data_IF_060243994503
#
_entry.id   IF_060243994503
#
_cell.length_a   1.000
_cell.length_b   1.000
_cell.length_c   1.000
_cell.angle_alpha   90.00
_cell.angle_beta   90.00
_cell.angle_gamma   90.00
#
_symmetry.space_group_name_H-M   'P 1'
#
loop_
_entity.id
_entity.type
_entity.pdbx_description
1 polymer ?
#
# COMPACT_ATOMS: atom_id res chain seq x y z
N UNK A 1 -21.32 -6.13 -0.89
CA UNK A 1 -20.62 -5.87 -2.46
C UNK A 1 -19.39 -5.97 -2.01
N UNK A 2 -18.89 -6.89 -2.90
CA UNK A 2 -17.53 -6.88 -2.74
C UNK A 2 -16.73 -5.98 -3.29
N UNK A 3 -15.05 -5.67 -2.68
CA UNK A 3 -14.52 -4.60 -3.05
C UNK A 3 -13.55 -5.48 -4.11
N UNK A 4 -14.00 -4.22 -5.33
CA UNK A 4 -12.30 -5.03 -6.27
C UNK A 4 -11.03 -5.16 -5.86
N UNK A 5 -10.91 -4.09 -5.03
CA UNK A 5 -9.44 -4.33 -4.39
C UNK A 5 -9.15 -4.54 -3.03
N UNK A 6 -8.14 -5.15 -2.82
CA UNK A 6 -8.20 -5.73 -1.25
C UNK A 6 -7.30 -5.02 -0.79
N UNK A 7 -7.24 -3.94 -0.18
CA UNK A 7 -6.38 -2.59 0.59
C UNK A 7 -5.48 -3.10 1.58
N UNK A 8 -5.94 -4.39 2.25
CA UNK A 8 -5.17 -4.95 2.95
C UNK A 8 -3.84 -5.86 2.39
N UNK A 9 -4.60 -6.39 1.31
CA UNK A 9 -3.73 -7.31 0.64
C UNK A 9 -2.58 -6.12 0.00
N UNK A 10 -3.23 -4.91 -0.95
CA UNK A 10 -2.16 -3.98 -1.05
C UNK A 10 -1.18 -3.56 -0.26
N UNK A 11 -1.50 -3.25 1.31
CA UNK A 11 -0.55 -2.83 1.92
C UNK A 11 0.39 -3.50 2.19
N UNK A 12 -0.01 -5.17 2.47
CA UNK A 12 1.15 -5.75 2.40
C UNK A 12 2.22 -6.50 1.60
N UNK A 13 1.99 -6.05 -0.26
CA UNK A 13 2.46 -6.55 -0.92
C UNK A 13 3.38 -5.34 -1.01
N UNK A 14 2.67 -4.04 -1.09
CA UNK A 14 3.85 -2.76 -0.74
C UNK A 14 4.77 -2.98 0.14
N UNK A 15 4.51 -3.42 1.33
CA UNK A 15 5.81 -3.63 2.17
C UNK A 15 6.91 -4.53 1.91
N UNK A 16 6.54 -5.57 0.85
CA UNK A 16 7.17 -6.32 0.70
C UNK A 16 7.82 -5.90 -1.01
N UNK A 17 7.65 -4.87 -1.63
CA UNK A 17 8.69 -4.53 -2.40
C UNK A 17 10.01 -4.05 -2.14
N UNK A 18 10.24 -3.37 -0.97
CA UNK A 18 10.85 -2.84 -0.35
C UNK A 18 11.60 -3.64 0.89
N UNK A 19 10.94 -4.27 1.01
CA UNK A 19 11.35 -5.64 2.26
C UNK A 19 11.09 -4.83 3.59
N UNK A 20 9.68 -4.01 3.59
CA UNK A 20 9.85 -2.78 5.11
C UNK A 20 9.00 -4.32 5.98
N UNK A 21 9.33 -3.89 7.30
CA UNK A 21 9.00 -4.70 8.11
C UNK A 21 7.63 -4.63 8.84
N UNK A 22 7.21 -3.40 8.86
CA UNK A 22 6.37 -3.29 9.59
C UNK A 22 5.22 -1.72 8.69
N UNK A 23 3.98 -1.42 9.25
CA UNK A 23 2.98 -0.58 8.96
C UNK A 23 3.85 0.79 8.78
N UNK A 24 4.83 0.99 10.25
CA UNK A 24 5.39 2.14 10.10
C UNK A 24 6.79 2.67 9.59
N UNK A 25 7.32 1.48 8.92
CA UNK A 25 8.57 1.44 7.61
C UNK A 25 7.88 1.71 6.32
N UNK A 26 6.72 1.45 6.03
CA UNK A 26 5.61 1.30 4.99
C UNK A 26 5.76 3.33 5.26
N UNK A 27 4.78 3.61 6.37
CA UNK A 27 4.16 5.44 6.68
C UNK A 27 5.54 6.31 6.05
N UNK A 28 6.82 6.07 6.76
CA UNK A 28 7.91 6.86 6.61
C UNK A 28 8.17 7.04 5.46
N UNK A 29 8.39 5.69 4.50
CA UNK A 29 8.73 5.93 3.25
C UNK A 29 7.76 6.73 2.10
N UNK A 30 6.23 6.41 2.75
CA UNK A 30 5.17 7.37 1.86
C UNK A 30 4.96 8.52 2.52
N UNK A 31 5.60 9.27 3.31
CA UNK A 31 6.21 10.00 4.03
C UNK A 31 4.58 10.71 5.03
N UNK A 32 3.54 9.50 5.68
CA UNK A 32 2.50 10.11 5.88
C UNK A 32 2.45 9.36 7.38
N UNK A 33 1.36 9.37 8.43
CA UNK A 33 1.49 8.74 9.72
C UNK A 33 1.28 7.26 9.76
N UNK A 34 1.96 6.37 10.42
CA UNK A 34 1.81 5.18 10.83
C UNK A 34 -0.04 4.78 10.76
N UNK A 35 -0.69 5.59 11.68
CA UNK A 35 -2.05 5.54 11.56
C UNK A 35 -3.01 5.79 10.42
N UNK A 36 -2.28 6.29 9.69
CA UNK A 36 -2.89 6.75 7.92
C UNK A 36 -3.19 5.24 7.05
N UNK A 37 -1.38 4.59 7.25
CA UNK A 37 -1.57 3.43 6.60
C UNK A 37 -2.38 2.24 7.51
N UNK A 38 -2.67 2.61 8.67
CA UNK A 38 -3.38 1.43 9.36
C UNK A 38 -4.92 1.90 9.22
N UNK A 39 -5.22 2.91 8.68
CA UNK A 39 -6.41 3.27 8.68
C UNK A 39 -7.03 2.97 7.35
N UNK A 40 -6.30 2.77 5.91
CA UNK A 40 -6.49 2.04 4.69
C UNK A 40 -6.88 1.17 4.65
N UNK A 41 -6.43 0.25 5.49
CA UNK A 41 -7.10 -1.39 6.07
C UNK A 41 -8.33 -1.68 6.66
N UNK A 42 -8.66 -0.66 7.35
CA UNK A 42 -9.73 -0.45 8.16
C UNK A 42 -10.31 -0.19 7.23
N UNK A 43 -10.41 0.87 6.59
CA UNK A 43 -11.75 1.72 5.59
C UNK A 43 -11.59 0.95 3.97
N UNK A 44 -10.58 -0.08 3.85
CA UNK A 44 -10.74 -0.74 2.63
C UNK A 44 -10.65 0.70 1.44
N UNK A 45 -9.22 1.23 1.77
CA UNK A 45 -9.30 2.66 0.68
C UNK A 45 -8.18 3.08 1.14
N UNK A 46 -7.53 3.77 -0.31
CA UNK A 46 -5.88 3.78 0.03
C UNK A 46 -5.51 5.26 -0.87
N UNK A 47 -4.40 5.63 -0.93
CA UNK A 47 -4.42 6.74 -1.77
C UNK A 47 -3.32 6.09 -2.46
N UNK A 48 -3.83 5.96 -4.16
CA UNK A 48 -3.08 5.34 -5.01
C UNK A 48 -1.83 6.88 -5.86
N UNK A 49 -2.34 8.13 -5.42
CA UNK A 49 -2.06 8.59 -5.89
C UNK A 49 -0.37 8.80 -5.59
N UNK A 50 -0.33 8.61 -3.85
CA UNK A 50 0.90 8.76 -3.45
C UNK A 50 1.54 7.41 -3.58
N UNK A 51 0.91 6.32 -3.68
CA UNK A 51 1.68 5.15 -4.11
C UNK A 51 2.21 4.91 -5.48
N UNK A 52 1.55 6.26 -6.54
CA UNK A 52 2.39 6.06 -7.90
C UNK A 52 3.39 7.15 -7.81
N UNK A 53 3.45 7.74 -6.87
CA UNK A 53 4.48 8.84 -6.89
C UNK A 53 5.49 8.61 -5.94
N UNK A 54 5.67 7.86 -5.21
CA UNK A 54 6.19 7.40 -4.36
C UNK A 54 7.40 5.93 -5.10
N UNK A 55 6.53 4.73 -5.34
CA UNK A 55 7.15 3.83 -6.20
C UNK A 55 7.31 3.94 -6.97
N UNK A 56 6.88 4.91 -8.22
CA UNK A 56 7.18 4.95 -9.33
C UNK A 56 6.82 3.69 -10.24
N UNK A 57 8.07 3.48 -10.91
CA UNK A 57 8.34 2.53 -11.60
C UNK A 57 8.71 1.57 -11.14
N UNK A 58 8.88 1.06 -9.73
CA UNK A 58 9.55 0.03 -8.86
C UNK A 58 8.85 -1.02 -8.93
N UNK A 59 7.75 -0.99 -9.03
CA UNK A 59 6.55 -2.15 -9.14
C UNK A 59 5.95 -2.01 -9.71
N UNK A 60 5.28 -3.69 -9.98
CA UNK A 60 4.09 -4.08 -11.13
C UNK A 60 3.22 -3.59 -10.37
N UNK A 61 2.40 -3.30 -10.80
CA UNK A 61 1.02 -2.44 -10.61
C UNK A 61 -0.09 -3.81 -10.52
N UNK A 62 -0.14 -4.01 -11.49
CA UNK A 62 -1.00 -5.14 -11.29
C UNK A 62 -0.91 -6.43 -10.17
N UNK A 63 0.59 -6.58 -10.19
CA UNK A 63 0.91 -7.17 -8.86
C UNK A 63 0.83 -6.70 -7.22
N UNK A 64 0.75 -5.45 -7.89
CA UNK A 64 0.30 -4.70 -6.35
C UNK A 64 -0.99 -4.75 -5.94
N UNK A 65 -1.45 -4.32 -6.87
CA UNK A 65 -3.10 -4.00 -6.84
C UNK A 65 -3.98 -5.40 -6.47
N UNK A 66 -3.62 -6.09 -7.81
CA UNK A 66 -4.37 -7.65 -7.88
C UNK A 66 -3.59 -8.77 -7.15
N UNK A 67 -2.19 -8.54 -6.85
CA UNK A 67 -1.57 -9.72 -6.41
C UNK A 67 -1.28 -11.22 -8.10
N UNK A 68 -1.58 -10.17 -9.10
CA UNK A 68 -0.77 -10.83 -10.30
C UNK A 68 0.22 -10.58 -10.56
#
# INVERSE_FOLDING_TARGET
MDTFLDVTGIVKRAKQVLNFKNDSELAEYLGVSRATVSNWGARNSIDFRLLLDKFGDKVDYNWLLLGK
#
